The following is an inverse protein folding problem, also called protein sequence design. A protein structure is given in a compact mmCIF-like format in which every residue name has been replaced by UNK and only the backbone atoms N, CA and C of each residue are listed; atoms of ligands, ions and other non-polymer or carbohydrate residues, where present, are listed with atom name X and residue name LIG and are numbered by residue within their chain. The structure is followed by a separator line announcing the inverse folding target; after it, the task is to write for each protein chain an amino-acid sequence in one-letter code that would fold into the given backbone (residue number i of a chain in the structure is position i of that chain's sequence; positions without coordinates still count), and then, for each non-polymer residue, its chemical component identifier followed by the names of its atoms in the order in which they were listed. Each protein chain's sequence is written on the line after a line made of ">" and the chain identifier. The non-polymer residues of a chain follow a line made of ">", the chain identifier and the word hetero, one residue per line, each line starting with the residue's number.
data_IF_762532750380
#
_entry.id   IF_762532750380
#
_cell.length_a   1.000
_cell.length_b   1.000
_cell.length_c   1.000
_cell.angle_alpha   90.00
_cell.angle_beta   90.00
_cell.angle_gamma   90.00
#
_symmetry.space_group_name_H-M   'P 1'
#
loop_
_entity.id
_entity.type
_entity.pdbx_description
1 polymer ?
#
# COMPACT_ATOMS: atom_id res chain seq x y z
N UNK A 1 3.03 0.67 22.42
CA UNK A 1 2.07 1.73 21.58
C UNK A 1 1.59 2.54 23.06
N UNK A 2 0.70 2.03 24.02
CA UNK A 2 0.16 3.26 25.04
C UNK A 2 0.86 3.95 25.62
N UNK A 3 2.17 3.28 26.07
CA UNK A 3 2.93 4.62 26.69
C UNK A 3 2.66 5.80 26.29
N UNK A 4 3.50 5.44 24.85
CA UNK A 4 3.58 6.52 23.66
C UNK A 4 2.62 7.07 23.31
N UNK A 5 0.96 6.47 23.58
CA UNK A 5 -0.01 7.60 22.94
C UNK A 5 -0.22 8.75 24.53
N UNK A 6 0.24 8.25 25.63
CA UNK A 6 -0.04 8.67 27.01
C UNK A 6 1.18 9.99 26.82
N UNK A 7 2.17 9.62 26.47
CA UNK A 7 3.24 10.63 25.82
C UNK A 7 2.61 11.68 24.95
N UNK A 8 1.97 11.33 23.84
CA UNK A 8 1.18 12.43 22.87
C UNK A 8 0.40 12.98 23.17
N UNK A 9 -0.42 12.57 24.32
CA UNK A 9 -1.86 13.09 24.64
C UNK A 9 -1.17 14.30 26.04
N UNK A 10 -0.03 13.89 26.55
CA UNK A 10 0.28 15.21 27.57
C UNK A 10 0.98 16.07 26.93
N UNK A 11 1.86 16.11 25.50
CA UNK A 11 2.33 16.94 24.82
C UNK A 11 1.37 17.82 23.98
N UNK A 12 0.40 16.99 23.76
CA UNK A 12 -0.83 18.01 22.98
C UNK A 12 -1.54 19.06 23.76
N UNK A 13 -1.26 19.09 25.34
CA UNK A 13 -1.81 20.26 26.24
C UNK A 13 -0.35 21.41 26.12
N UNK A 14 0.54 21.24 25.77
CA UNK A 14 1.53 22.23 25.68
C UNK A 14 1.83 23.10 24.17
N UNK A 15 1.51 21.83 23.50
CA UNK A 15 1.64 22.06 21.81
C UNK A 15 0.56 22.10 21.08
N UNK A 16 -0.28 23.28 20.29
CA UNK A 16 -1.44 23.60 19.77
C UNK A 16 -1.16 23.48 18.13
N UNK A 17 0.71 22.80 17.79
CA UNK A 17 0.90 22.65 16.32
C UNK A 17 0.37 21.36 16.26
N UNK A 18 -0.41 21.39 15.43
CA UNK A 18 -0.95 19.39 14.86
C UNK A 18 0.30 18.97 13.95
N UNK A 19 0.76 20.21 13.35
CA UNK A 19 2.46 19.02 12.23
C UNK A 19 3.31 18.78 13.75
N UNK A 20 3.71 19.55 14.22
CA UNK A 20 4.76 18.63 15.54
C UNK A 20 3.76 17.80 15.73
N UNK A 21 2.79 17.79 16.57
CA UNK A 21 1.97 16.45 16.37
C UNK A 21 1.91 15.25 15.75
N UNK A 22 1.67 15.72 14.81
CA UNK A 22 1.71 14.43 13.50
C UNK A 22 2.90 13.75 13.79
N UNK A 23 4.12 14.64 13.41
CA UNK A 23 6.09 14.16 13.32
C UNK A 23 5.79 13.00 14.51
N UNK A 24 5.59 13.87 15.80
CA UNK A 24 5.76 12.76 17.06
C UNK A 24 5.16 11.58 16.73
N UNK A 25 3.82 11.91 16.53
CA UNK A 25 2.86 10.11 16.09
C UNK A 25 3.64 9.48 15.17
N UNK A 26 3.83 10.13 14.12
CA UNK A 26 4.97 9.25 13.15
C UNK A 26 6.50 8.47 13.89
N UNK A 27 7.19 9.49 14.44
CA UNK A 27 8.55 9.22 14.77
C UNK A 27 8.02 7.81 15.94
N UNK A 28 7.45 8.39 16.80
CA UNK A 28 7.12 7.50 18.11
C UNK A 28 6.24 6.33 18.06
N UNK A 29 4.73 6.60 17.70
CA UNK A 29 3.74 5.58 17.46
C UNK A 29 3.66 4.92 16.63
N UNK A 30 3.65 5.18 15.12
CA UNK A 30 3.69 4.67 13.65
C UNK A 30 4.60 3.24 13.77
N UNK A 31 6.06 4.31 14.01
CA UNK A 31 7.22 3.19 13.44
C UNK A 31 7.27 1.92 14.74
N UNK A 32 6.63 1.96 15.56
CA UNK A 32 6.27 0.87 16.24
C UNK A 32 5.27 -0.27 15.72
N UNK A 33 4.59 0.30 15.74
CA UNK A 33 3.34 -0.07 14.45
C UNK A 33 3.29 -0.65 13.51
N UNK A 34 4.71 0.10 12.93
CA UNK A 34 5.19 -0.67 11.59
C UNK A 34 6.35 -1.58 11.88
N UNK A 35 7.25 -1.87 12.51
CA UNK A 35 8.28 -2.83 13.20
C UNK A 35 8.11 -4.16 12.66
N UNK A 36 8.68 -4.14 11.66
CA UNK A 36 9.51 -5.82 10.58
C UNK A 36 7.62 -5.97 10.12
N UNK A 37 6.73 -5.32 10.07
CA UNK A 37 5.09 -5.96 9.22
C UNK A 37 5.30 -6.20 8.08
N UNK A 38 6.32 -6.32 7.19
CA UNK A 38 6.82 -7.17 5.84
C UNK A 38 6.55 -8.80 6.85
N UNK A 39 7.43 -8.95 7.81
CA UNK A 39 7.14 -10.33 7.99
C UNK A 39 5.47 -10.87 8.36
N UNK A 40 5.23 -10.12 9.50
CA UNK A 40 3.85 -10.25 10.02
C UNK A 40 2.85 -10.05 9.42
N UNK A 41 2.52 -8.92 8.35
CA UNK A 41 1.43 -8.31 8.24
C UNK A 41 0.28 -9.30 7.84
N UNK A 42 0.81 -10.20 7.03
CA UNK A 42 -0.68 -11.27 6.04
C UNK A 42 -0.77 -11.70 6.88
N UNK A 43 -0.50 -12.29 8.10
CA UNK A 43 -0.58 -13.63 8.62
C UNK A 43 -0.94 -12.95 10.01
N UNK A 44 -1.54 -12.08 10.26
CA UNK A 44 -2.32 -11.39 11.27
C UNK A 44 -3.71 -11.66 11.22
N UNK A 45 -4.38 -11.66 12.45
CA UNK A 45 -6.22 -12.04 12.32
C UNK A 45 -6.51 -11.07 12.32
N UNK A 46 -7.94 -10.43 12.15
CA UNK A 46 -8.67 -9.06 11.81
C UNK A 46 -8.90 -8.57 12.97
N UNK A 47 -8.71 -9.16 13.98
CA UNK A 47 -9.20 -8.29 15.21
C UNK A 47 -7.70 -7.89 15.65
N UNK A 48 -6.35 -8.05 15.46
CA UNK A 48 -5.28 -7.86 15.41
C UNK A 48 -5.19 -6.59 14.94
N UNK A 49 -5.71 -6.59 13.43
CA UNK A 49 -5.58 -5.53 12.42
C UNK A 49 -6.25 -4.21 12.90
N UNK A 50 -7.79 -4.94 13.51
CA UNK A 50 -8.68 -3.67 13.86
C UNK A 50 -8.48 -2.70 15.47
N UNK A 51 -7.15 -3.82 15.98
CA UNK A 51 -6.31 -3.11 17.27
C UNK A 51 -5.61 -2.12 16.75
N UNK A 52 -4.43 -2.45 15.52
CA UNK A 52 -3.48 -1.61 15.55
C UNK A 52 -4.67 -0.07 14.65
N UNK A 53 -5.19 -0.67 13.75
CA UNK A 53 -6.36 0.78 13.38
C UNK A 53 -6.99 1.79 14.72
N UNK A 54 -7.06 0.82 15.71
CA UNK A 54 -7.80 1.37 17.17
C UNK A 54 -6.46 2.06 18.11
N UNK A 55 -5.51 2.04 17.73
CA UNK A 55 -4.01 2.77 18.03
C UNK A 55 -4.27 4.38 17.43
N UNK A 56 -4.24 3.76 15.74
CA UNK A 56 -4.03 4.87 15.12
C UNK A 56 -5.00 5.84 15.13
N UNK A 57 -6.69 5.48 15.23
CA UNK A 57 -7.70 6.40 15.73
C UNK A 57 -7.50 6.71 16.63
N UNK A 58 -7.20 6.58 17.80
CA UNK A 58 -7.57 7.25 19.15
C UNK A 58 -6.13 8.19 18.91
N UNK A 59 -4.36 8.00 18.29
CA UNK A 59 -3.68 8.96 18.09
C UNK A 59 -4.14 10.31 17.53
N UNK A 60 -5.08 10.03 16.24
CA UNK A 60 -5.82 11.29 15.52
C UNK A 60 -6.68 11.84 16.07
N UNK A 61 -7.14 11.21 17.26
CA UNK A 61 -8.18 12.13 18.12
C UNK A 61 -7.48 12.92 19.11
N UNK A 62 -6.37 12.68 19.14
CA UNK A 62 -5.63 13.31 20.35
C UNK A 62 -5.06 14.76 19.48
N UNK A 63 -4.48 14.41 18.19
CA UNK A 63 -3.62 15.51 17.08
C UNK A 63 -4.78 16.42 16.88
N UNK A 64 -5.83 16.07 16.58
CA UNK A 64 -7.03 16.68 16.46
C UNK A 64 -7.82 17.73 17.02
N UNK A 65 -7.96 16.72 18.23
CA UNK A 65 -8.98 17.43 19.53
C UNK A 65 -10.64 17.43 18.92
N UNK A 66 -10.78 18.87 19.27
CA UNK A 66 -12.29 19.06 18.63
C UNK A 66 -12.42 18.89 17.25
N UNK A 67 -11.49 19.33 16.41
CA UNK A 67 -11.76 18.93 15.05
C UNK A 67 -11.64 17.93 14.38
N UNK A 68 -11.86 16.81 15.41
CA UNK A 68 -12.26 15.08 15.03
C UNK A 68 -13.46 15.09 14.69
N UNK A 69 -13.80 15.06 13.48
CA UNK A 69 -15.62 14.09 13.06
C UNK A 69 -15.27 12.48 13.11
N UNK A 70 -14.64 11.87 12.00
CA UNK A 70 -14.18 10.56 11.75
C UNK A 70 -12.92 10.11 11.05
N UNK A 71 -12.95 9.49 11.38
CA UNK A 71 -11.39 8.45 10.87
C UNK A 71 -10.82 9.03 9.51
N UNK A 72 -11.91 8.85 8.87
CA UNK A 72 -11.47 9.24 7.38
C UNK A 72 -11.08 10.12 6.89
N UNK A 73 -12.01 11.53 7.22
CA UNK A 73 -11.59 12.83 7.47
C UNK A 73 -9.95 13.40 8.19
N UNK A 74 -10.15 12.31 9.64
CA UNK A 74 -8.98 12.56 9.73
C UNK A 74 -7.62 12.33 9.53
N UNK A 75 -7.69 11.13 8.51
CA UNK A 75 -6.67 11.07 7.58
C UNK A 75 -6.30 11.93 6.40
N UNK A 76 -7.71 12.24 5.91
CA UNK A 76 -7.62 13.63 4.76
C UNK A 76 -6.69 14.45 5.29
N UNK A 77 -7.48 15.33 6.32
CA UNK A 77 -6.64 16.79 6.99
C UNK A 77 -5.47 16.42 7.15
N UNK A 78 -4.76 15.26 8.12
CA UNK A 78 -3.39 15.02 8.10
C UNK A 78 -2.48 14.62 7.07
N UNK A 79 -3.58 14.30 6.13
CA UNK A 79 -2.63 13.91 4.97
C UNK A 79 -1.93 12.48 5.45
N UNK A 80 -2.99 11.30 5.72
CA UNK A 80 -2.16 10.22 6.30
C UNK A 80 -2.99 8.87 5.87
N UNK A 81 -2.35 7.80 5.88
CA UNK A 81 -2.67 6.65 4.97
C UNK A 81 -3.37 5.86 5.89
N UNK A 82 -4.29 4.71 5.99
CA UNK A 82 -4.51 3.95 6.94
C UNK A 82 -3.46 3.16 7.12
N UNK A 83 -2.90 2.60 8.46
CA UNK A 83 -2.25 1.77 8.76
C UNK A 83 -2.00 0.43 7.81
N UNK A 84 -3.18 -0.25 7.02
CA UNK A 84 -3.39 -1.55 6.50
C UNK A 84 -2.89 -1.39 5.44
N UNK A 85 -2.83 -0.38 4.48
CA UNK A 85 -3.21 0.39 3.47
C UNK A 85 -0.88 0.85 3.26
N UNK A 86 -0.44 1.82 4.67
CA UNK A 86 0.52 1.26 4.50
C UNK A 86 1.32 0.19 4.17
N UNK A 87 1.09 -0.41 5.17
CA UNK A 87 1.43 -1.98 5.24
C UNK A 87 1.85 -2.73 4.28
N UNK A 88 0.63 -2.85 3.54
CA UNK A 88 0.85 -3.11 1.89
C UNK A 88 1.66 -2.58 1.24
N UNK A 89 1.78 -1.24 0.95
CA UNK A 89 2.88 -0.43 0.64
C UNK A 89 4.73 -0.61 0.85
N UNK A 90 4.70 -1.01 2.15
CA UNK A 90 5.88 -1.76 2.70
C UNK A 90 6.49 -2.63 2.02
N UNK A 91 5.06 -3.22 2.17
CA UNK A 91 5.42 -5.19 1.80
C UNK A 91 5.59 -5.09 0.23
N UNK A 92 5.35 -4.08 -0.31
CA UNK A 92 5.50 -4.41 -1.97
C UNK A 92 6.79 -3.42 -2.20
N UNK A 93 6.92 -2.48 -1.28
CA UNK A 93 8.56 -1.73 -1.58
C UNK A 93 9.54 -2.68 -1.08
N UNK A 94 9.38 -3.66 -0.35
CA UNK A 94 10.33 -4.57 0.42
C UNK A 94 10.56 -5.86 -0.98
N UNK A 95 9.74 -6.09 -1.50
CA UNK A 95 9.20 -7.48 -2.14
C UNK A 95 9.96 -6.96 -3.75
N UNK A 96 9.82 -5.65 -4.08
CA UNK A 96 10.65 -4.81 -5.34
C UNK A 96 12.13 -4.91 -5.17
N UNK A 97 12.48 -4.64 -3.60
CA UNK A 97 14.02 -4.48 -2.82
C UNK A 97 14.61 -5.70 -2.99
N UNK A 98 13.96 -6.71 -3.18
CA UNK A 98 14.31 -8.49 -2.80
C UNK A 98 14.72 -8.42 -4.52
N UNK A 99 13.52 -8.17 -5.29
CA UNK A 99 13.95 -8.53 -6.94
C UNK A 99 15.40 -7.73 -7.49
N UNK A 100 16.15 -6.82 -6.56
CA UNK A 100 17.00 -6.40 -7.23
C UNK A 100 18.68 -7.55 -6.85
N UNK A 101 18.36 -8.09 -5.60
CA UNK A 101 19.30 -9.24 -4.95
C UNK A 101 19.07 -10.47 -5.28
N UNK A 102 20.06 -10.91 -6.10
CA UNK A 102 19.87 -12.21 -6.48
C UNK A 102 19.75 -13.74 -6.07
N UNK A 103 20.27 -13.04 -4.51
CA UNK A 103 19.71 -14.39 -3.70
C UNK A 103 18.61 -14.32 -3.51
N UNK A 104 17.86 -13.32 -3.30
CA UNK A 104 16.56 -13.25 -3.10
C UNK A 104 15.73 -13.16 -3.77
N UNK A 105 15.87 -13.01 -4.94
CA UNK A 105 14.88 -13.22 -6.80
C UNK A 105 14.72 -14.19 -6.93
N UNK A 106 14.87 -14.98 -6.12
CA UNK A 106 15.21 -17.05 -6.33
C UNK A 106 13.50 -17.01 -5.89
N UNK A 107 13.45 -16.16 -4.72
CA UNK A 107 11.82 -16.79 -3.44
C UNK A 107 10.79 -15.80 -4.63
N UNK A 108 11.15 -15.14 -5.77
CA UNK A 108 10.16 -14.81 -6.64
C UNK A 108 10.09 -15.41 -7.92
N UNK A 109 9.95 -16.28 -8.54
CA UNK A 109 9.80 -17.16 -9.81
C UNK A 109 9.06 -16.24 -10.83
N UNK A 110 9.70 -15.84 -11.59
CA UNK A 110 8.46 -15.02 -12.64
C UNK A 110 7.66 -16.24 -13.20
N UNK A 111 6.56 -16.20 -13.68
CA UNK A 111 6.33 -17.09 -14.76
C UNK A 111 6.59 -16.70 -16.20
N UNK A 112 7.38 -18.11 -17.14
CA UNK A 112 7.40 -18.01 -18.41
C UNK A 112 6.12 -17.72 -18.95
N UNK A 113 6.02 -17.06 -20.04
CA UNK A 113 4.77 -17.05 -21.39
C UNK A 113 5.37 -17.73 -22.04
N UNK A 114 4.53 -18.47 -21.83
CA UNK A 114 3.78 -19.97 -22.82
C UNK A 114 2.64 -19.00 -23.61
N UNK A 115 3.02 -19.08 -24.73
CA UNK A 115 2.48 -18.17 -25.35
C UNK A 115 1.06 -18.45 -25.68
N UNK A 116 -0.08 -19.59 -25.24
CA UNK A 116 -1.15 -20.14 -24.85
C UNK A 116 -1.57 -18.78 -24.86
N UNK A 117 -2.66 -17.63 -24.88
CA UNK A 117 -3.54 -17.19 -25.37
C UNK A 117 -4.72 -16.89 -24.51
N UNK A 118 -4.99 -18.29 -24.33
CA UNK A 118 -6.48 -18.76 -23.98
C UNK A 118 -6.23 -18.52 -22.01
N UNK A 119 -5.26 -18.06 -21.49
CA UNK A 119 -5.62 -17.59 -20.31
C UNK A 119 -6.15 -16.52 -19.62
N UNK A 120 -7.15 -15.94 -19.36
CA UNK A 120 -7.78 -15.37 -19.10
C UNK A 120 -7.03 -14.14 -18.14
N UNK A 121 -5.98 -14.43 -17.34
CA UNK A 121 -5.02 -14.10 -16.31
C UNK A 121 -3.68 -13.77 -16.31
N UNK A 122 -2.78 -13.45 -17.27
CA UNK A 122 -1.13 -13.53 -17.10
C UNK A 122 -1.14 -12.89 -15.65
N UNK A 123 -0.34 -13.63 -14.76
CA UNK A 123 0.33 -13.54 -14.16
C UNK A 123 1.92 -13.12 -13.78
N UNK A 124 2.41 -12.26 -13.89
CA UNK A 124 4.29 -12.03 -13.86
C UNK A 124 4.79 -13.03 -12.92
N UNK A 125 4.51 -13.07 -11.57
CA UNK A 125 4.91 -14.17 -10.92
C UNK A 125 3.93 -15.06 -10.24
N UNK A 126 4.78 -16.23 -10.16
CA UNK A 126 4.51 -17.62 -10.05
C UNK A 126 3.87 -17.54 -8.44
N UNK A 127 2.50 -17.45 -8.00
CA UNK A 127 2.24 -17.94 -6.69
C UNK A 127 1.74 -19.22 -6.65
N UNK A 128 2.91 -20.03 -5.99
CA UNK A 128 2.41 -21.42 -5.06
C UNK A 128 1.61 -21.71 -4.76
N UNK A 129 0.76 -22.78 -5.12
CA UNK A 129 -0.82 -23.18 -4.28
C UNK A 129 -0.40 -23.38 -3.09
N UNK A 130 -1.23 -23.25 -2.27
CA UNK A 130 -1.04 -22.79 -0.51
C UNK A 130 -1.55 -24.40 -0.23
N UNK A 131 -1.47 -25.66 0.10
CA UNK A 131 -2.04 -26.49 0.78
C UNK A 131 -2.88 -25.66 1.92
N UNK A 132 -2.20 -24.93 2.86
CA UNK A 132 -2.42 -24.68 3.97
C UNK A 132 -3.02 -23.18 4.04
N UNK A 133 -3.80 -22.29 4.89
CA UNK A 133 -4.28 -21.35 5.17
C UNK A 133 -3.02 -20.46 5.63
N UNK A 134 -2.06 -21.09 6.60
CA UNK A 134 -0.96 -20.38 7.23
C UNK A 134 -0.18 -20.29 6.05
N UNK A 135 0.27 -21.20 4.97
CA UNK A 135 1.27 -21.44 3.71
C UNK A 135 0.89 -20.18 3.18
N UNK A 136 -0.72 -20.20 2.73
CA UNK A 136 -1.53 -18.61 1.73
C UNK A 136 -1.46 -17.32 2.37
N UNK A 137 -1.05 -17.57 3.65
CA UNK A 137 -1.08 -16.13 4.75
C UNK A 137 0.49 -15.65 4.88
N UNK A 138 1.10 -16.47 4.34
CA UNK A 138 2.58 -16.10 4.68
C UNK A 138 3.09 -15.07 3.91
N UNK A 139 4.73 -14.31 4.04
CA UNK A 139 5.22 -13.11 3.75
C UNK A 139 5.24 -13.44 2.25
N UNK A 140 5.81 -14.27 1.66
CA UNK A 140 6.39 -14.54 0.14
C UNK A 140 5.26 -14.39 -0.44
N UNK A 141 4.03 -15.14 -0.34
CA UNK A 141 3.20 -15.44 -1.12
C UNK A 141 1.86 -14.01 -1.23
N UNK A 142 1.86 -13.61 -0.36
CA UNK A 142 1.24 -12.25 0.23
C UNK A 142 2.13 -11.34 -0.54
N UNK A 143 3.19 -10.63 -0.99
CA UNK A 143 4.36 -10.40 -1.57
C UNK A 143 4.35 -10.19 -3.32
N UNK A 144 4.00 -12.06 -3.24
CA UNK A 144 4.07 -12.37 -4.91
C UNK A 144 2.82 -11.57 -5.54
N UNK A 145 1.34 -11.85 -4.29
CA UNK A 145 0.26 -11.57 -4.99
C UNK A 145 0.22 -9.59 -5.13
N UNK A 146 0.81 -8.77 -4.31
CA UNK A 146 1.41 -7.48 -4.10
C UNK A 146 1.87 -7.40 -5.50
N UNK A 147 2.78 -8.22 -5.82
CA UNK A 147 3.66 -7.66 -7.00
C UNK A 147 2.76 -7.88 -8.45
N UNK A 148 1.79 -8.75 -8.69
CA UNK A 148 1.20 -9.25 -9.83
C UNK A 148 0.16 -8.43 -9.76
N UNK A 149 -0.42 -7.76 -8.73
CA UNK A 149 -1.62 -6.45 -9.43
C UNK A 149 -0.80 -5.44 -8.73
N UNK A 150 0.48 -4.70 -8.63
CA UNK A 150 1.15 -3.58 -9.26
C UNK A 150 1.20 -3.61 -10.33
N UNK A 151 1.88 -4.97 -11.34
CA UNK A 151 2.14 -4.94 -12.75
C UNK A 151 0.82 -4.91 -13.67
N UNK A 152 -0.49 -5.18 -12.08
CA UNK A 152 -1.74 -5.55 -13.48
C UNK A 152 -1.75 -3.18 -13.40
N UNK A 153 -1.56 -3.25 -12.84
CA UNK A 153 -2.14 -1.47 -12.52
C UNK A 153 -1.28 -0.79 -13.55
N UNK A 154 0.41 -1.02 -13.45
CA UNK A 154 1.19 -0.19 -14.20
C UNK A 154 0.87 -0.69 -16.00
N UNK A 155 0.03 -1.75 -16.02
CA UNK A 155 0.19 -2.16 -17.55
C UNK A 155 -1.66 -1.09 -17.82
N UNK A 156 -2.72 -1.75 -16.85
CA UNK A 156 -3.60 -0.78 -17.23
C UNK A 156 -3.83 0.72 -17.14
N UNK A 157 -2.72 1.37 -17.13
CA UNK A 157 -2.33 2.79 -16.70
C UNK A 157 -1.76 2.85 -18.42
N UNK A 158 -0.84 2.11 -18.78
CA UNK A 158 0.24 1.68 -19.87
C UNK A 158 -0.95 2.06 -21.26
N UNK A 159 -2.05 0.74 -21.37
CA UNK A 159 -2.90 1.07 -22.05
C UNK A 159 -3.67 2.13 -22.28
N UNK A 160 -3.99 2.61 -20.98
CA UNK A 160 -5.28 3.78 -21.05
C UNK A 160 -4.47 5.02 -21.85
N UNK A 161 -3.09 5.69 -21.32
CA UNK A 161 -2.08 6.01 -22.19
C UNK A 161 -1.99 5.73 -23.68
N UNK A 162 -2.02 4.37 -23.96
CA UNK A 162 -1.87 4.17 -25.59
C UNK A 162 -2.85 4.37 -26.22
N UNK A 163 -4.41 4.55 -25.45
CA UNK A 163 -5.71 4.67 -26.08
C UNK A 163 -5.81 6.46 -26.08
N UNK A 164 -5.46 7.05 -25.36
CA UNK A 164 -5.90 8.52 -25.21
C UNK A 164 -4.70 8.86 -26.48
N UNK A 165 -3.38 8.58 -26.11
CA UNK A 165 -2.83 9.05 -27.51
C UNK A 165 -3.31 8.78 -28.77
N UNK A 166 -3.72 7.42 -29.46
CA UNK A 166 -4.23 6.75 -30.12
C UNK A 166 -5.61 8.12 -30.31
N UNK A 167 -6.64 8.12 -29.49
CA UNK A 167 -7.24 8.98 -30.19
C UNK A 167 -7.57 10.61 -30.25
N UNK A 168 -6.34 10.82 -29.66
CA UNK A 168 -5.81 12.11 -30.50
C UNK A 168 -5.16 12.41 -31.21
N UNK A 169 -4.23 11.23 -31.63
CA UNK A 169 -3.64 11.05 -33.25
C UNK A 169 -4.67 11.21 -34.40
N UNK A 170 -6.00 10.32 -34.11
CA UNK A 170 -7.16 10.23 -35.08
C UNK A 170 -7.48 11.21 -35.41
N UNK A 171 -7.67 12.26 -33.52
CA UNK A 171 -8.41 13.50 -33.90
C UNK A 171 -7.83 14.41 -34.37
N UNK A 172 -6.46 14.14 -34.59
CA UNK A 172 -5.67 15.26 -35.18
C UNK A 172 -5.47 15.21 -36.91
N UNK A 173 -5.45 13.76 -37.25
CA UNK A 173 -5.49 13.34 -38.12
C UNK A 173 -6.42 14.05 -39.27
N UNK A 174 -8.08 13.75 -38.38
CA UNK A 174 -9.49 14.22 -39.04
C UNK A 174 -9.68 15.75 -39.27
N UNK A 175 -8.85 16.51 -38.57
CA UNK A 175 -8.58 17.96 -38.60
C UNK A 175 -8.32 18.60 -39.40
N UNK A 176 -6.95 17.96 -40.04
CA UNK A 176 -6.10 18.35 -40.82
C UNK A 176 -6.55 18.05 -42.43
N UNK A 177 -7.54 16.82 -42.44
CA UNK A 177 -8.35 16.17 -44.20
C UNK A 177 -9.16 17.52 -44.00
N UNK A 178 -10.03 18.15 -43.25
CA UNK A 178 -10.87 18.91 -43.24
C UNK A 178 -10.31 20.77 -43.87
N UNK A 179 -8.86 20.89 -44.61
CA UNK A 179 -8.55 22.24 -44.44
C UNK A 179 -8.09 22.08 -46.16
N UNK A 180 -9.10 21.15 -46.65
CA UNK A 180 -8.55 20.79 -48.76
C UNK A 180 -9.49 21.55 -49.33
#
# INVERSE_FOLDING_TARGET
>A
ANKRKFFLHKLSKFTNNKQDLKKIYILQIRSKLEQSCVLWHSSITQKCEDNLERVQKSALKIILGGKYSNYENALKILKLQSLKDRRNALCLKFAQKCLLVPKLKKMFPRNHQNHDMTKRRFESFQVKRALTERLRRSAIPHMQRLLNEHERKKNDICRQISNFVLVNNVLYCKSASLRH
#
